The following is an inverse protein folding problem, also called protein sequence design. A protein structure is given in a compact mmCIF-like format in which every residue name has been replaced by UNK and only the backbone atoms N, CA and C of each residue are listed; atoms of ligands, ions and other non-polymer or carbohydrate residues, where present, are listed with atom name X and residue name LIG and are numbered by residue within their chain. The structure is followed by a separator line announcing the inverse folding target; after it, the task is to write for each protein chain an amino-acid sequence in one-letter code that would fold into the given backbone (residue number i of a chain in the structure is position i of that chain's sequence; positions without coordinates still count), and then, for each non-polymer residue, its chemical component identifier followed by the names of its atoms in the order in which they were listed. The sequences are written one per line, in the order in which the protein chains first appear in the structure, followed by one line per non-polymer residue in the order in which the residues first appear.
data_IF_463341163144
#
_entry.id   IF_463341163144
#
_cell.length_a   1.000
_cell.length_b   1.000
_cell.length_c   1.000
_cell.angle_alpha   90.00
_cell.angle_beta   90.00
_cell.angle_gamma   90.00
#
_symmetry.space_group_name_H-M   'P 1'
#
loop_
_entity.id
_entity.type
_entity.pdbx_description
1 polymer ?
#
# COMPACT_ATOMS: atom_id res chain seq x y z
N UNK A 1 17.40 3.38 -1.30
CA UNK A 1 17.31 3.05 0.26
C UNK A 1 16.88 1.99 0.46
N UNK A 2 17.86 1.83 2.25
CA UNK A 2 18.04 0.38 2.51
C UNK A 2 17.27 -0.58 2.91
N UNK A 3 17.03 -1.53 2.85
CA UNK A 3 15.93 -2.11 4.02
C UNK A 3 15.05 -1.79 5.31
N UNK A 4 16.48 -1.26 6.20
CA UNK A 4 15.57 -0.94 7.13
C UNK A 4 14.92 0.74 7.51
N UNK A 5 15.12 1.25 6.26
CA UNK A 5 14.76 2.53 6.46
C UNK A 5 12.95 2.21 5.13
N UNK A 6 13.65 1.28 4.51
CA UNK A 6 12.35 1.07 3.84
C UNK A 6 10.71 0.80 4.76
N UNK A 7 11.47 -0.34 5.67
CA UNK A 7 10.29 -1.25 6.41
C UNK A 7 9.95 0.34 7.53
N UNK A 8 10.98 0.97 8.14
CA UNK A 8 10.24 2.41 8.93
C UNK A 8 9.46 2.88 8.46
N UNK A 9 9.45 3.43 6.74
CA UNK A 9 8.40 4.01 6.29
C UNK A 9 7.61 3.41 5.75
N UNK A 10 7.36 2.20 5.56
CA UNK A 10 6.09 1.52 5.73
C UNK A 10 4.85 1.60 7.26
N UNK A 11 6.08 1.21 8.13
CA UNK A 11 5.51 0.93 10.04
C UNK A 11 4.67 2.59 10.16
N UNK A 12 5.29 3.32 9.56
CA UNK A 12 5.26 5.33 9.88
C UNK A 12 3.81 5.34 8.93
N UNK A 13 4.10 5.00 7.91
CA UNK A 13 2.48 4.76 7.01
C UNK A 13 1.41 4.03 7.52
N UNK A 14 1.45 2.92 8.17
CA UNK A 14 0.54 2.02 8.72
C UNK A 14 0.11 2.56 9.86
N UNK A 15 0.93 3.44 10.69
CA UNK A 15 0.41 4.17 12.18
C UNK A 15 -0.02 5.07 11.77
N UNK A 16 0.34 6.18 10.82
CA UNK A 16 -0.32 7.35 10.12
C UNK A 16 -1.91 7.01 9.88
N UNK A 17 -1.84 6.29 8.78
CA UNK A 17 -3.24 5.48 8.59
C UNK A 17 -4.48 4.98 9.26
N UNK A 18 -3.96 4.31 10.66
CA UNK A 18 -4.58 4.12 11.87
C UNK A 18 -4.96 5.08 12.66
N UNK A 19 -4.30 5.86 12.79
CA UNK A 19 -4.36 7.15 13.50
C UNK A 19 -5.27 8.18 12.76
N UNK A 20 -5.08 8.18 11.34
CA UNK A 20 -6.57 8.61 10.73
C UNK A 20 -7.99 8.00 11.05
N UNK A 21 -8.04 6.66 11.08
CA UNK A 21 -9.03 5.92 11.12
C UNK A 21 -9.43 5.52 12.52
N UNK A 22 -8.61 5.63 13.43
CA UNK A 22 -9.15 5.73 15.16
C UNK A 22 -9.63 7.35 15.61
N UNK A 23 -8.92 8.27 15.09
CA UNK A 23 -9.05 9.90 16.12
C UNK A 23 -10.53 10.36 15.38
N UNK A 24 -10.29 9.98 13.65
CA UNK A 24 -11.69 10.68 13.35
C UNK A 24 -13.25 9.48 12.79
N UNK A 25 -12.58 8.72 13.20
CA UNK A 25 -13.49 6.73 13.37
C UNK A 25 -15.11 7.75 13.77
N UNK A 26 -15.76 8.41 13.90
CA UNK A 26 -16.78 8.96 14.05
C UNK A 26 -17.40 9.61 12.49
N UNK A 27 -16.23 10.14 11.86
CA UNK A 27 -16.63 10.58 10.38
C UNK A 27 -16.57 9.42 9.15
N UNK A 28 -16.57 8.06 9.53
CA UNK A 28 -16.26 7.38 8.65
C UNK A 28 -15.35 7.56 7.18
N UNK A 29 -14.38 8.33 7.20
CA UNK A 29 -13.97 9.49 6.36
C UNK A 29 -12.55 8.36 6.09
N UNK A 30 -12.09 8.18 5.45
CA UNK A 30 -11.19 7.15 4.49
C UNK A 30 -10.43 8.28 3.67
N UNK A 31 -8.78 7.91 3.83
CA UNK A 31 -8.21 8.78 3.26
C UNK A 31 -8.46 9.04 1.90
N UNK A 32 -8.59 7.90 1.17
CA UNK A 32 -9.27 7.72 0.07
C UNK A 32 -8.72 8.47 -1.47
N UNK A 33 -7.02 8.69 -1.23
CA UNK A 33 -6.47 9.28 -1.94
C UNK A 33 -4.95 8.62 -1.35
N UNK A 34 -4.66 7.48 -0.82
CA UNK A 34 -2.97 7.16 -0.51
C UNK A 34 -2.57 6.49 -1.30
N UNK A 35 -1.46 7.09 -2.00
CA UNK A 35 -0.69 6.74 -2.85
C UNK A 35 1.26 7.41 -2.32
N UNK A 36 2.36 6.34 -3.31
CA UNK A 36 3.68 7.42 -2.76
C UNK A 36 3.93 8.25 -3.00
N UNK A 37 3.38 9.48 -3.99
CA UNK A 37 3.46 10.73 -4.30
C UNK A 37 2.72 11.58 -3.46
N UNK A 38 1.78 11.12 -2.16
CA UNK A 38 1.02 11.32 -0.83
C UNK A 38 1.81 11.34 0.27
N UNK A 39 2.57 10.36 0.08
CA UNK A 39 3.79 9.86 1.07
C UNK A 39 4.72 11.16 1.20
N UNK A 40 4.91 11.92 1.69
CA UNK A 40 6.63 12.81 1.96
C UNK A 40 7.19 12.32 3.30
N UNK A 41 8.56 12.06 2.81
CA UNK A 41 9.54 11.85 3.42
C UNK A 41 10.36 12.94 4.40
N UNK A 42 10.27 12.88 5.85
CA UNK A 42 11.38 14.25 6.61
C UNK A 42 12.99 13.54 6.26
N UNK A 43 13.90 14.71 6.51
CA UNK A 43 15.24 14.12 6.87
C UNK A 43 15.68 13.05 7.37
N UNK A 44 14.45 12.49 8.17
CA UNK A 44 14.83 11.21 9.28
C UNK A 44 14.12 10.28 8.63
N UNK A 45 13.67 10.09 7.46
CA UNK A 45 12.44 9.26 6.40
C UNK A 45 11.40 9.03 7.58
N UNK A 46 10.86 9.61 8.34
CA UNK A 46 9.43 9.56 8.86
C UNK A 46 8.58 10.16 8.42
N UNK A 47 7.55 9.11 7.57
CA UNK A 47 6.81 9.61 6.29
C UNK A 47 5.20 10.07 6.97
N UNK A 48 5.34 10.94 6.14
CA UNK A 48 4.02 12.20 6.30
C UNK A 48 2.49 11.66 5.59
N UNK A 49 1.54 12.11 5.76
CA UNK A 49 0.44 11.59 5.17
C UNK A 49 -0.13 12.84 4.66
N UNK A 50 -0.15 13.03 3.38
CA UNK A 50 -0.64 13.98 2.43
C UNK A 50 -2.11 13.95 1.84
N UNK A 51 -3.11 15.16 1.20
CA UNK A 51 -4.00 14.90 0.67
C UNK A 51 -5.31 13.72 2.01
N UNK A 52 -5.55 13.54 3.16
CA UNK A 52 -6.22 13.39 3.74
C UNK A 52 -7.45 14.13 3.20
N UNK A 53 -8.55 13.18 3.35
CA UNK A 53 -9.97 13.98 3.24
C UNK A 53 -10.34 14.88 1.97
N UNK A 54 -9.81 14.50 0.75
CA UNK A 54 -9.61 15.61 0.03
C UNK A 54 -10.92 15.22 -1.05
N UNK A 55 -11.39 13.50 -0.92
CA UNK A 55 -12.54 13.44 -1.43
C UNK A 55 -13.77 14.19 -1.22
N UNK A 56 -14.44 14.67 -0.05
CA UNK A 56 -15.30 15.43 0.19
C UNK A 56 -15.11 17.14 -0.48
N UNK A 57 -14.38 17.13 -1.13
CA UNK A 57 -13.42 18.49 -1.73
C UNK A 57 -13.92 18.39 -2.90
N UNK A 58 -13.79 17.56 -3.86
CA UNK A 58 -13.73 17.42 -5.27
C UNK A 58 -15.31 17.32 -6.00
N UNK A 59 -15.55 17.53 -6.77
CA UNK A 59 -16.52 17.23 -7.70
C UNK A 59 -16.59 16.00 -8.53
N UNK A 60 -17.48 14.97 -8.49
CA UNK A 60 -16.81 13.73 -9.05
C UNK A 60 -17.12 13.42 -10.43
N UNK A 61 -18.30 14.60 -11.09
CA UNK A 61 -18.80 14.31 -12.08
C UNK A 61 -17.57 15.68 -13.23
N UNK A 62 -16.82 16.20 -12.44
CA UNK A 62 -15.72 17.28 -13.18
C UNK A 62 -14.11 16.52 -12.89
N UNK A 63 -14.05 15.23 -12.25
CA UNK A 63 -12.53 14.87 -12.06
C UNK A 63 -12.79 13.49 -11.70
N UNK A 64 -13.23 12.99 -13.28
CA UNK A 64 -13.72 11.47 -13.04
C UNK A 64 -12.89 10.49 -12.95
N UNK A 65 -11.19 11.02 -13.27
CA UNK A 65 -9.66 9.63 -12.88
C UNK A 65 -8.93 10.23 -11.54
N UNK A 66 -9.22 11.49 -10.67
CA UNK A 66 -7.93 11.09 -9.79
C UNK A 66 -7.35 11.26 -8.69
N UNK A 67 -8.21 10.08 -8.24
CA UNK A 67 -8.33 9.62 -6.83
C UNK A 67 -7.60 8.12 -6.95
N UNK A 68 -7.08 7.63 -6.42
CA UNK A 68 -6.43 6.61 -5.84
C UNK A 68 -6.90 5.29 -5.66
N UNK A 69 -8.02 5.53 -4.58
CA UNK A 69 -8.91 5.05 -4.16
C UNK A 69 -9.67 4.58 -5.48
N UNK A 70 -9.79 4.93 -6.31
CA UNK A 70 -11.44 5.00 -7.10
C UNK A 70 -10.95 3.79 -8.54
N UNK A 71 -9.64 3.34 -7.98
CA UNK A 71 -8.75 2.14 -8.89
C UNK A 71 -9.11 0.66 -7.99
N UNK A 72 -9.29 0.75 -6.64
CA UNK A 72 -9.41 -0.16 -6.08
C UNK A 72 -10.55 -1.08 -6.74
N UNK A 73 -10.53 -2.64 -6.53
CA UNK A 73 -12.14 -3.62 -7.44
C UNK A 73 -13.19 -3.27 -6.76
N UNK A 74 -13.37 -2.23 -5.63
CA UNK A 74 -14.50 -2.41 -4.33
C UNK A 74 -15.14 -1.00 -4.94
N UNK A 75 -14.03 0.58 -5.68
CA UNK A 75 -14.67 1.31 -6.20
C UNK A 75 -15.10 0.74 -7.53
N UNK A 76 -14.41 0.78 -8.31
CA UNK A 76 -14.59 -0.05 -9.43
C UNK A 76 -16.49 -0.78 -9.52
N UNK A 77 -16.89 -1.92 -8.20
CA UNK A 77 -17.90 -2.47 -8.47
C UNK A 77 -18.79 -1.88 -8.06
N UNK A 78 -18.73 -1.22 -7.22
CA UNK A 78 -19.85 -0.57 -6.26
C UNK A 78 -19.70 0.95 -5.96
N UNK A 79 -18.48 1.91 -6.44
CA UNK A 79 -18.77 3.27 -6.61
C UNK A 79 -18.33 3.70 -4.97
N UNK A 80 -17.68 3.01 -4.09
CA UNK A 80 -17.78 3.40 -2.53
C UNK A 80 -16.33 3.75 -2.15
N UNK A 81 -16.32 4.39 -1.82
CA UNK A 81 -14.58 5.01 -1.17
C UNK A 81 -15.01 4.22 0.17
N UNK A 82 -14.43 3.86 0.95
CA UNK A 82 -14.03 2.86 2.15
C UNK A 82 -12.84 2.90 3.46
N UNK A 83 -12.97 2.50 4.44
CA UNK A 83 -11.89 2.48 4.80
C UNK A 83 -10.88 1.27 4.39
N UNK A 84 -11.75 0.31 3.69
CA UNK A 84 -11.00 -1.10 2.70
C UNK A 84 -10.67 -0.76 2.01
N UNK A 85 -10.76 0.39 1.09
CA UNK A 85 -9.96 1.25 -0.22
C UNK A 85 -8.65 1.59 0.40
N UNK A 86 -8.62 1.88 1.77
CA UNK A 86 -6.79 2.70 2.26
C UNK A 86 -6.74 1.63 2.32
N UNK A 87 -6.64 0.31 2.80
CA UNK A 87 -5.98 -0.86 3.09
C UNK A 87 -5.64 -1.29 2.04
N UNK A 88 -6.44 -1.18 0.91
CA UNK A 88 -5.86 -1.66 -0.70
C UNK A 88 -4.72 -0.90 -1.25
N UNK A 89 -4.63 1.10 -0.81
CA UNK A 89 -4.17 1.19 -1.03
C UNK A 89 -2.57 1.60 -0.37
N UNK A 90 -2.77 1.03 0.54
CA UNK A 90 -1.15 0.49 1.70
C UNK A 90 -1.11 -0.64 1.16
N UNK A 91 -1.44 -1.96 0.77
CA UNK A 91 -0.85 -2.87 -0.18
C UNK A 91 -0.18 -2.50 -1.17
N UNK A 92 -0.69 -1.47 -1.89
CA UNK A 92 0.06 -0.94 -3.45
C UNK A 92 1.42 0.02 -2.84
N UNK A 93 1.25 0.68 -1.59
CA UNK A 93 2.65 1.00 -1.41
C UNK A 93 3.52 0.22 -1.00
N UNK A 94 3.32 -0.99 -0.17
CA UNK A 94 4.05 -1.77 -0.06
C UNK A 94 4.43 -2.97 -1.17
N UNK A 95 3.75 -3.07 -1.43
CA UNK A 95 4.25 -3.46 -3.15
C UNK A 95 5.24 -3.00 -4.13
N UNK A 96 4.93 -1.19 -3.99
CA UNK A 96 5.71 -0.52 -4.65
C UNK A 96 7.47 -0.31 -4.03
N UNK A 97 7.41 -0.42 -2.72
CA UNK A 97 8.18 -0.44 -2.12
C UNK A 97 9.13 -1.81 -1.95
N UNK A 98 8.33 -2.35 -1.79
CA UNK A 98 9.37 -3.90 -1.72
C UNK A 98 9.72 -4.73 -3.19
N UNK A 99 9.61 -4.26 -4.47
CA UNK A 99 9.82 -4.42 -5.27
C UNK A 99 10.42 -3.38 -6.09
N UNK A 100 10.51 -2.23 -5.93
CA UNK A 100 10.87 -0.51 -6.03
C UNK A 100 10.47 -1.01 -7.65
N UNK A 101 9.37 -0.99 -8.19
CA UNK A 101 8.57 -1.00 -9.59
C UNK A 101 7.24 0.02 -9.20
N UNK A 102 6.91 0.50 -10.56
CA UNK A 102 6.14 1.52 -10.19
C UNK A 102 4.72 0.94 -10.91
N UNK A 103 3.91 1.11 -9.80
CA UNK A 103 2.44 0.42 -9.82
C UNK A 103 1.75 1.16 -11.14
N UNK A 104 1.38 0.16 -11.91
CA UNK A 104 0.70 0.59 -12.81
C UNK A 104 -0.87 1.00 -12.94
N UNK A 105 -1.27 0.44 -11.42
CA UNK A 105 -2.28 1.46 -11.10
C UNK A 105 -2.30 2.49 -10.82
N UNK A 106 -0.91 3.42 -10.64
CA UNK A 106 -0.83 4.83 -10.83
C UNK A 106 -1.37 5.90 -11.93
N UNK A 107 -1.43 4.79 -13.24
CA UNK A 107 -1.48 5.44 -14.36
C UNK A 107 -3.26 5.55 -14.68
N UNK A 108 -3.67 6.40 -15.32
CA UNK A 108 -5.15 6.39 -15.56
C UNK A 108 -5.29 6.42 -17.10
N UNK A 109 -4.54 5.88 -17.91
CA UNK A 109 -4.42 5.93 -19.23
C UNK A 109 -4.20 4.52 -19.83
N UNK A 110 -3.84 4.05 -18.89
CA UNK A 110 -3.54 2.21 -19.51
C UNK A 110 -2.60 2.53 -20.18
N UNK A 111 -1.19 2.42 -20.34
CA UNK A 111 -0.22 2.96 -20.53
C UNK A 111 1.17 3.17 -19.86
N UNK A 112 1.44 2.16 -19.61
CA UNK A 112 2.36 1.93 -18.54
C UNK A 112 2.64 1.55 -16.84
N UNK A 113 3.46 1.04 -16.44
CA UNK A 113 3.43 0.92 -14.97
C UNK A 113 3.47 -0.84 -14.77
N UNK A 114 4.04 -1.45 -13.84
CA UNK A 114 3.91 -3.02 -13.80
C UNK A 114 2.54 -3.16 -12.63
N UNK A 115 1.66 -4.31 -13.13
CA UNK A 115 0.99 -4.38 -12.72
C UNK A 115 1.17 -5.33 -11.33
N UNK A 116 1.88 -4.63 -10.27
CA UNK A 116 2.64 -5.16 -9.25
C UNK A 116 1.51 -6.46 -8.22
N UNK A 117 -0.17 -6.01 -7.97
CA UNK A 117 -0.44 -7.41 -7.40
C UNK A 117 -0.30 -8.83 -8.58
N UNK A 118 -0.85 -8.55 -9.84
CA UNK A 118 -0.68 -9.34 -10.62
C UNK A 118 0.54 -10.28 -10.74
N UNK A 119 1.72 -8.68 -10.83
CA UNK A 119 2.64 -9.87 -10.90
C UNK A 119 3.31 -10.48 -9.14
N UNK A 120 3.14 -9.73 -8.08
CA UNK A 120 3.45 -10.91 -7.12
C UNK A 120 2.63 -11.84 -6.62
N UNK A 121 1.12 -11.76 -6.80
CA UNK A 121 0.46 -13.04 -6.86
C UNK A 121 0.75 -14.06 -7.58
N UNK A 122 1.33 -13.80 -8.95
CA UNK A 122 1.73 -14.98 -9.92
C UNK A 122 3.20 -15.44 -9.08
N UNK A 123 4.18 -14.60 -8.41
CA UNK A 123 5.13 -15.01 -7.96
C UNK A 123 5.14 -16.25 -6.73
N UNK A 124 3.82 -14.91 -5.73
CA UNK A 124 3.89 -16.23 -4.98
C UNK A 124 3.20 -17.52 -5.12
N UNK A 125 2.21 -18.16 -5.89
CA UNK A 125 1.51 -19.42 -6.50
C UNK A 125 2.71 -19.86 -6.61
N UNK A 126 3.91 -19.47 -7.46
CA UNK A 126 5.01 -20.25 -7.94
C UNK A 126 6.43 -20.62 -7.27
N UNK A 127 6.01 -20.11 -6.04
CA UNK A 127 7.38 -20.21 -5.19
C UNK A 127 8.52 -18.55 -5.02
N UNK A 128 8.36 -18.15 -6.07
CA UNK A 128 9.38 -17.12 -6.45
C UNK A 128 9.16 -15.79 -5.74
N UNK A 129 8.99 -15.25 -4.90
CA UNK A 129 8.30 -14.25 -4.83
C UNK A 129 9.62 -13.51 -4.03
N UNK A 130 11.17 -14.14 -3.90
CA UNK A 130 12.21 -13.65 -3.35
C UNK A 130 12.52 -12.88 -4.49
N UNK A 131 12.34 -13.34 -5.89
CA UNK A 131 12.60 -13.03 -7.20
C UNK A 131 12.02 -11.50 -7.58
N UNK A 132 11.01 -10.96 -6.79
CA UNK A 132 10.42 -9.98 -6.78
C UNK A 132 11.40 -8.51 -6.07
N UNK A 133 11.75 -9.15 -4.63
CA UNK A 133 12.42 -8.11 -4.00
C UNK A 133 13.55 -6.97 -4.64
N UNK A 134 13.55 -6.06 -4.33
CA UNK A 134 14.54 -4.96 -5.32
C UNK A 134 15.98 -6.15 -4.65
N UNK A 135 16.39 -5.54 -6.46
CA UNK A 135 18.10 -5.88 -5.61
C UNK A 135 18.83 -5.05 -5.01
N UNK A 136 18.38 -3.82 -4.80
CA UNK A 136 19.10 -2.65 -3.69
C UNK A 136 18.60 -3.22 -2.12
N UNK A 137 17.70 -4.08 -1.80
CA UNK A 137 17.50 -4.44 -0.70
C UNK A 137 17.82 -5.85 -0.41
N UNK A 138 18.13 -6.24 -1.35
CA UNK A 138 18.91 -8.03 -1.42
C UNK A 138 20.16 -8.08 -0.89
N UNK A 139 20.86 -7.01 -1.53
CA UNK A 139 21.96 -7.16 -1.35
C UNK A 139 22.75 -7.38 0.10
N UNK A 140 23.61 -8.07 0.38
CA UNK A 140 24.10 -8.60 2.00
C UNK A 140 23.28 -8.59 3.02
N UNK A 141 22.04 -8.90 2.34
CA UNK A 141 21.29 -9.36 3.63
C UNK A 141 21.07 -11.01 4.50
N UNK A 142 21.14 -10.96 5.43
CA UNK A 142 20.86 -12.35 6.56
C UNK A 142 19.33 -13.09 6.11
N UNK A 143 19.20 -14.69 6.21
CA UNK A 143 17.89 -15.09 5.74
C UNK A 143 17.02 -14.70 6.60
N UNK A 144 17.29 -14.31 8.00
CA UNK A 144 15.82 -13.35 8.68
C UNK A 144 15.61 -12.51 8.26
N UNK A 145 16.47 -11.31 7.68
CA UNK A 145 15.95 -10.07 6.88
C UNK A 145 15.18 -10.56 5.85
N UNK A 146 15.95 -11.36 5.13
CA UNK A 146 15.07 -12.19 3.81
C UNK A 146 13.86 -12.79 3.91
N UNK A 147 13.47 -13.52 5.14
CA UNK A 147 11.81 -13.83 5.47
C UNK A 147 11.58 -12.57 5.93
N UNK A 148 11.85 -12.23 6.67
CA UNK A 148 11.09 -10.58 7.19
C UNK A 148 10.67 -9.75 5.75
N UNK A 149 11.29 -9.58 4.56
CA UNK A 149 11.03 -9.19 3.37
C UNK A 149 9.93 -9.90 2.08
N UNK A 150 9.69 -11.22 2.97
CA UNK A 150 8.84 -12.17 1.99
C UNK A 150 7.73 -11.91 3.13
N UNK A 151 7.63 -11.84 4.15
CA UNK A 151 6.51 -11.63 5.40
C UNK A 151 6.03 -10.45 4.86
N UNK A 152 6.62 -8.97 4.68
CA UNK A 152 5.89 -8.24 4.30
C UNK A 152 5.50 -7.52 2.89
N UNK A 153 6.37 -8.51 1.95
CA UNK A 153 5.26 -8.94 0.64
C UNK A 153 4.12 -9.32 0.27
N UNK A 154 4.04 -10.38 1.38
CA UNK A 154 2.80 -11.33 1.72
C UNK A 154 2.15 -10.47 2.06
N UNK A 155 2.24 -9.85 3.15
CA UNK A 155 0.80 -8.69 3.63
C UNK A 155 0.94 -7.77 2.71
N UNK A 156 1.60 -6.95 1.66
CA UNK A 156 1.31 -5.98 0.79
C UNK A 156 0.45 -7.14 -0.18
N UNK A 157 0.17 -7.98 -0.75
CA UNK A 157 -0.48 -8.95 -1.41
C UNK A 157 -1.54 -9.66 -0.59
N UNK A 158 -1.85 -9.58 0.39
CA UNK A 158 -3.03 -9.56 1.56
C UNK A 158 -3.92 -8.17 1.72
N UNK A 159 -3.25 -7.53 1.40
CA UNK A 159 -3.71 -6.39 1.93
C UNK A 159 -4.52 -5.73 0.55
N UNK A 160 -3.70 -6.16 -0.52
CA UNK A 160 -4.68 -5.90 -2.43
C UNK A 160 -5.59 -7.07 -2.86
N UNK A 161 -6.43 -7.88 -1.38
CA UNK A 161 -6.86 -8.96 -2.05
C UNK A 161 -8.43 -8.29 -2.83
N UNK A 162 -9.01 -8.76 -3.93
CA UNK A 162 -10.21 -8.22 -4.28
C UNK A 162 -11.46 -8.35 -4.28
N UNK A 163 -11.46 -9.49 -3.50
CA UNK A 163 -12.44 -9.42 -2.25
C UNK A 163 -12.01 -8.70 -1.11
N UNK A 164 -13.42 -7.79 -0.85
CA UNK A 164 -13.12 -7.03 0.50
C UNK A 164 -13.12 -7.55 1.67
N UNK A 165 -14.21 -9.00 1.67
CA UNK A 165 -14.03 -9.98 2.99
C UNK A 165 -13.18 -10.39 3.65
N UNK A 166 -12.15 -11.14 2.31
CA UNK A 166 -10.80 -11.50 2.44
C UNK A 166 -9.98 -10.75 2.42
N UNK A 167 -9.69 -9.46 2.19
CA UNK A 167 -8.99 -8.49 2.21
C UNK A 167 -8.93 -8.27 3.92
N UNK A 168 -7.64 -7.75 4.23
CA UNK A 168 -6.80 -7.63 5.52
C UNK A 168 -7.94 -6.82 6.27
N UNK A 169 -7.81 -6.78 7.53
CA UNK A 169 -8.74 -5.53 8.25
C UNK A 169 -7.39 -4.56 8.30
N UNK A 170 -7.41 -3.09 8.36
CA UNK A 170 -6.24 -2.37 8.57
C UNK A 170 -5.66 -2.65 10.19
N UNK A 171 -6.44 -2.69 10.86
CA UNK A 171 -5.92 -3.42 12.72
C UNK A 171 -5.13 -4.65 12.26
N UNK A 172 -5.39 -5.94 11.36
CA UNK A 172 -4.20 -6.53 11.50
C UNK A 172 -3.14 -6.81 10.21
N UNK A 173 -3.29 -5.29 9.37
CA UNK A 173 -2.60 -5.07 8.34
C UNK A 173 -1.06 -4.89 9.61
N UNK A 174 -1.88 -3.86 10.58
CA UNK A 174 -0.83 -3.19 11.10
C UNK A 174 -0.27 -4.01 12.32
N UNK A 175 -1.10 -5.08 12.99
CA UNK A 175 -0.29 -6.22 13.84
C UNK A 175 0.57 -7.05 13.14
N UNK A 176 0.59 -7.31 11.67
CA UNK A 176 1.47 -8.05 10.99
C UNK A 176 2.36 -6.92 10.11
N UNK A 177 2.60 -6.12 10.34
CA UNK A 177 3.97 -5.02 9.80
C UNK A 177 4.45 -5.18 11.33
N UNK A 178 4.29 -4.68 12.28
CA UNK A 178 4.87 -4.42 13.38
C UNK A 178 5.81 -5.00 13.42
N UNK A 179 5.21 -6.78 13.75
CA UNK A 179 5.75 -8.12 13.66
C UNK A 179 7.07 -7.81 13.04
N UNK A 180 7.23 -7.34 11.94
CA UNK A 180 8.54 -7.14 11.47
C UNK A 180 9.50 -7.19 11.28
N UNK A 181 10.92 -7.59 11.59
CA UNK A 181 11.96 -7.30 12.45
C UNK A 181 12.80 -7.18 10.70
N UNK A 182 13.93 -5.63 11.38
CA UNK A 182 14.89 -6.00 10.51
C UNK A 182 15.65 -6.72 10.61
#
# INVERSE_FOLDING_TARGET
MNWPTRLKIVKGIAAGLNFLHSEFATYDLPHGNLKSCNVLLSDTYDPLLTDYAFHPLINPNTVAQSLFAFKSPDYIQYQKVSRKTDVYCLGIIILEIMTGKFPSQYHSNGKGGTDVVQWVLTAISEGREADLIDPEIKTNVDTNSLNSMLKLLQIGASCTETNPEQRLSLGEAIRRIEEVQV
#
